data_IF_720198115577
#
_entry.id   IF_720198115577
#
_cell.length_a   1.000
_cell.length_b   1.000
_cell.length_c   1.000
_cell.angle_alpha   90.00
_cell.angle_beta   90.00
_cell.angle_gamma   90.00
#
_symmetry.space_group_name_H-M   'P 1'
#
loop_
_entity.id
_entity.type
_entity.pdbx_description
1 polymer ?
#
# COMPACT_ATOMS: atom_id res chain seq x y z
N UNK A 1 -31.54 38.31 -54.23
CA UNK A 1 -30.31 38.39 -53.40
C UNK A 1 -30.61 38.82 -52.74
N UNK A 2 -30.63 38.07 -51.74
CA UNK A 2 -30.11 38.08 -50.08
C UNK A 2 -30.93 37.20 -48.98
N UNK A 3 -28.93 36.93 -48.29
CA UNK A 3 -28.65 35.75 -47.22
C UNK A 3 -29.09 35.93 -45.79
N UNK A 4 -29.74 36.12 -44.90
CA UNK A 4 -30.37 36.01 -43.49
C UNK A 4 -28.91 35.49 -42.80
N UNK A 5 -28.84 36.66 -41.96
CA UNK A 5 -27.71 36.77 -40.45
C UNK A 5 -27.74 36.21 -39.20
N UNK A 6 -27.61 35.17 -39.20
CA UNK A 6 -28.17 34.40 -37.54
C UNK A 6 -28.28 35.61 -36.44
N UNK A 7 -29.29 35.35 -36.06
CA UNK A 7 -29.74 36.23 -34.38
C UNK A 7 -28.89 35.29 -33.33
N UNK A 8 -28.55 35.99 -32.39
CA UNK A 8 -27.79 35.15 -31.41
C UNK A 8 -29.36 35.99 -30.17
N UNK A 9 -29.46 34.84 -29.40
CA UNK A 9 -30.40 35.35 -28.21
C UNK A 9 -29.88 34.42 -26.87
N UNK A 10 -29.82 35.22 -25.69
CA UNK A 10 -29.75 35.01 -24.50
C UNK A 10 -30.25 33.52 -23.80
N UNK A 11 -29.23 32.72 -23.15
CA UNK A 11 -29.47 31.85 -22.21
C UNK A 11 -29.59 31.93 -20.54
N UNK A 12 -30.41 32.60 -20.15
CA UNK A 12 -30.74 33.00 -18.97
C UNK A 12 -31.14 31.41 -18.61
N UNK A 13 -30.39 30.83 -17.59
CA UNK A 13 -31.22 29.65 -16.40
C UNK A 13 -31.04 29.57 -14.97
N UNK A 14 -32.79 29.59 -15.10
CA UNK A 14 -33.38 29.92 -13.41
C UNK A 14 -33.13 28.84 -13.10
N UNK A 15 -32.38 28.48 -11.81
CA UNK A 15 -32.57 27.64 -10.73
C UNK A 15 -33.29 28.07 -9.76
N UNK A 16 -34.97 27.12 -10.05
CA UNK A 16 -35.41 27.31 -8.45
C UNK A 16 -34.98 26.45 -7.38
N UNK A 17 -35.24 27.47 -6.32
CA UNK A 17 -35.06 26.73 -4.88
C UNK A 17 -36.28 25.90 -4.65
N UNK A 18 -35.76 24.60 -4.21
CA UNK A 18 -36.62 23.94 -3.84
C UNK A 18 -36.31 23.86 -2.16
N UNK A 19 -37.06 24.00 -1.33
CA UNK A 19 -37.24 24.67 0.23
C UNK A 19 -37.23 22.96 0.65
N UNK A 20 -36.68 22.58 1.71
CA UNK A 20 -36.40 21.46 2.53
C UNK A 20 -37.30 21.75 3.59
N UNK A 21 -38.54 20.94 3.68
CA UNK A 21 -39.46 20.44 4.62
C UNK A 21 -40.07 19.62 3.96
N UNK A 22 -40.81 18.33 5.26
CA UNK A 22 -41.59 17.40 5.23
C UNK A 22 -40.90 16.15 4.91
N UNK A 23 -39.71 15.27 5.77
CA UNK A 23 -39.69 14.22 5.81
C UNK A 23 -40.43 13.26 6.62
N UNK A 24 -41.38 13.14 6.90
CA UNK A 24 -42.18 11.98 7.97
C UNK A 24 -41.76 10.17 7.97
N UNK A 25 -40.69 10.04 9.19
CA UNK A 25 -40.91 8.81 9.54
C UNK A 25 -41.84 7.55 9.16
N UNK A 26 -41.65 6.62 8.61
CA UNK A 26 -43.02 5.40 8.90
C UNK A 26 -42.48 4.59 9.87
N UNK A 27 -43.30 4.52 11.02
CA UNK A 27 -43.15 3.25 12.52
C UNK A 27 -42.98 2.32 11.94
N UNK A 28 -42.10 0.96 12.12
CA UNK A 28 -42.51 0.10 11.27
C UNK A 28 -43.79 -0.64 11.98
N UNK A 29 -44.62 -1.54 11.88
CA UNK A 29 -45.69 -2.51 12.00
C UNK A 29 -45.39 -4.05 11.90
N UNK A 30 -45.59 -4.49 13.12
CA UNK A 30 -45.88 -5.98 13.23
C UNK A 30 -45.93 -6.62 12.19
N UNK A 31 -45.10 -7.88 11.91
CA UNK A 31 -45.39 -9.13 10.84
C UNK A 31 -45.40 -10.22 12.37
N UNK A 32 -46.66 -10.58 11.88
CA UNK A 32 -47.23 -11.74 12.87
C UNK A 32 -47.06 -13.28 12.33
N UNK A 33 -46.42 -14.11 12.79
CA UNK A 33 -46.63 -15.55 12.84
C UNK A 33 -47.77 -16.42 11.49
N UNK A 34 -47.46 -16.84 10.73
CA UNK A 34 -48.82 -18.32 10.12
C UNK A 34 -47.88 -19.33 10.12
N UNK A 35 -47.78 -20.48 10.64
CA UNK A 35 -47.89 -21.99 10.30
C UNK A 35 -48.93 -22.80 9.77
N UNK A 36 -48.82 -23.68 8.50
CA UNK A 36 -49.48 -25.22 8.28
C UNK A 36 -48.59 -25.41 7.51
N UNK A 37 -48.09 -26.47 7.92
CA UNK A 37 -48.36 -27.79 8.28
C UNK A 37 -49.19 -28.48 6.74
N UNK A 38 -48.52 -29.30 6.15
CA UNK A 38 -48.95 -30.24 5.00
C UNK A 38 -47.64 -31.24 5.25
N UNK A 39 -48.03 -32.44 6.17
CA UNK A 39 -47.37 -33.86 6.07
C UNK A 39 -47.80 -34.56 4.93
N UNK A 40 -46.39 -35.36 4.70
CA UNK A 40 -46.89 -36.90 3.93
C UNK A 40 -45.76 -37.49 4.13
N UNK A 41 -45.64 -39.27 4.76
CA UNK A 41 -44.92 -40.03 4.85
C UNK A 41 -44.28 -40.56 3.55
N UNK A 42 -42.84 -41.05 3.86
CA UNK A 42 -42.25 -42.10 3.41
C UNK A 42 -41.20 -42.29 3.83
N UNK A 43 -41.52 -43.96 4.23
CA UNK A 43 -40.02 -44.43 5.21
C UNK A 43 -39.40 -45.04 4.21
N UNK A 44 -37.76 -44.74 4.46
CA UNK A 44 -37.03 -45.70 4.59
C UNK A 44 -35.69 -46.37 4.90
N UNK A 45 -35.43 -47.06 6.15
CA UNK A 45 -34.60 -47.34 6.97
C UNK A 45 -33.29 -47.58 6.03
N UNK A 46 -32.21 -47.33 6.67
CA UNK A 46 -30.56 -47.83 6.35
C UNK A 46 -29.94 -46.87 7.30
N UNK A 47 -29.11 -47.84 7.83
CA UNK A 47 -28.05 -47.57 9.16
C UNK A 47 -26.62 -46.75 8.07
N UNK A 48 -26.67 -46.21 8.48
CA UNK A 48 -25.23 -45.52 8.50
C UNK A 48 -24.46 -44.83 9.51
N UNK A 49 -23.53 -45.43 9.99
CA UNK A 49 -22.32 -44.85 10.84
C UNK A 49 -22.34 -43.11 10.93
N UNK A 50 -22.07 -42.39 12.14
CA UNK A 50 -21.64 -41.57 12.57
C UNK A 50 -20.74 -40.44 12.04
N UNK A 51 -20.82 -39.67 10.79
CA UNK A 51 -19.24 -39.04 10.25
C UNK A 51 -19.95 -37.58 10.92
N UNK A 52 -18.88 -37.26 12.00
CA UNK A 52 -18.80 -36.03 12.37
C UNK A 52 -18.33 -34.96 11.43
N UNK A 53 -19.23 -33.99 10.94
CA UNK A 53 -19.30 -32.73 10.18
C UNK A 53 -18.42 -31.88 10.89
N UNK A 54 -17.14 -32.05 10.36
CA UNK A 54 -16.05 -31.28 10.28
C UNK A 54 -16.61 -30.12 9.50
N UNK A 55 -17.24 -28.87 9.53
CA UNK A 55 -17.72 -27.38 8.85
C UNK A 55 -16.19 -26.39 9.10
N UNK A 56 -15.14 -27.35 8.10
CA UNK A 56 -13.84 -26.75 7.63
C UNK A 56 -14.43 -25.04 6.47
N UNK A 57 -14.97 -24.56 7.31
CA UNK A 57 -15.06 -22.87 6.89
C UNK A 57 -13.53 -22.90 6.20
N UNK A 58 -13.42 -22.91 5.20
CA UNK A 58 -11.89 -22.54 4.52
C UNK A 58 -11.97 -21.07 4.05
N UNK A 59 -12.26 -20.28 5.03
CA UNK A 59 -11.82 -18.66 4.74
C UNK A 59 -10.60 -18.96 3.81
N UNK A 60 -10.49 -18.55 2.77
CA UNK A 60 -9.19 -18.37 2.34
C UNK A 60 -8.19 -16.90 2.29
N UNK A 61 -7.96 -17.20 3.52
CA UNK A 61 -7.46 -16.18 4.24
C UNK A 61 -6.11 -15.40 3.37
N UNK A 62 -6.39 -14.30 2.84
CA UNK A 62 -5.58 -13.82 1.90
C UNK A 62 -4.66 -13.10 2.60
N UNK A 63 -3.82 -13.63 3.93
CA UNK A 63 -2.96 -13.59 4.91
C UNK A 63 -1.46 -13.89 4.12
N UNK A 64 -0.94 -13.21 3.60
CA UNK A 64 0.69 -13.49 2.50
C UNK A 64 1.54 -14.22 3.59
N UNK A 65 2.19 -15.33 2.86
CA UNK A 65 2.66 -16.37 3.85
C UNK A 65 4.56 -16.02 3.76
N UNK A 66 4.54 -14.94 4.24
CA UNK A 66 6.01 -14.35 4.14
C UNK A 66 6.67 -14.54 5.50
N UNK A 67 5.77 -15.09 6.29
CA UNK A 67 6.24 -15.26 7.80
C UNK A 67 7.50 -16.47 8.61
N UNK A 68 8.31 -17.10 7.37
CA UNK A 68 9.17 -17.44 7.83
C UNK A 68 10.77 -17.42 7.73
N UNK A 69 11.34 -17.10 6.57
CA UNK A 69 13.13 -17.64 6.19
C UNK A 69 13.81 -16.22 5.77
N UNK A 70 13.66 -15.01 6.52
CA UNK A 70 15.08 -13.80 6.53
C UNK A 70 16.14 -14.32 7.59
N UNK A 71 17.49 -15.36 7.04
CA UNK A 71 18.13 -15.51 7.26
C UNK A 71 19.38 -14.24 6.37
N UNK A 72 20.42 -14.20 7.16
CA UNK A 72 21.37 -13.55 6.48
C UNK A 72 21.88 -13.80 5.35
N UNK A 73 21.63 -14.09 4.38
CA UNK A 73 21.85 -14.75 2.46
C UNK A 73 23.24 -14.44 2.83
N UNK A 74 24.16 -15.80 3.25
CA UNK A 74 25.53 -15.85 3.03
C UNK A 74 25.35 -16.25 0.94
N UNK A 75 25.43 -15.60 0.06
CA UNK A 75 25.20 -15.90 -1.22
C UNK A 75 27.18 -16.77 -1.53
N UNK A 76 27.72 -17.00 -1.06
CA UNK A 76 28.59 -17.64 -1.31
C UNK A 76 28.21 -19.27 -1.21
N UNK A 77 27.60 -19.56 -0.14
CA UNK A 77 26.72 -20.89 -0.13
C UNK A 77 25.41 -21.28 -0.74
N UNK A 78 25.20 -20.09 -1.80
CA UNK A 78 24.13 -20.03 -2.67
C UNK A 78 23.89 -21.41 -3.50
N UNK A 79 22.85 -22.86 -3.69
CA UNK A 79 23.11 -23.58 -4.59
C UNK A 79 22.84 -23.14 -5.73
N UNK A 80 23.04 -23.45 -6.93
CA UNK A 80 22.00 -23.16 -8.62
C UNK A 80 21.51 -23.56 -8.69
N UNK A 81 20.96 -22.31 -9.42
CA UNK A 81 19.44 -22.28 -9.88
C UNK A 81 18.94 -24.08 -10.25
N UNK A 82 17.33 -23.71 -9.88
CA UNK A 82 16.49 -25.38 -10.04
C UNK A 82 16.42 -25.15 -11.63
N UNK A 83 16.36 -26.19 -12.03
CA UNK A 83 15.77 -26.45 -13.72
C UNK A 83 14.33 -25.54 -13.72
N UNK A 84 14.62 -24.98 -15.07
CA UNK A 84 12.84 -24.59 -15.29
C UNK A 84 12.05 -26.10 -15.66
N UNK A 85 11.02 -25.85 -14.77
CA UNK A 85 10.01 -27.04 -14.53
C UNK A 85 10.03 -27.44 -16.31
N UNK A 86 9.23 -28.51 -16.86
CA UNK A 86 8.75 -28.69 -18.07
C UNK A 86 7.52 -28.14 -18.01
N UNK A 87 6.46 -28.23 -19.72
CA UNK A 87 5.58 -27.87 -19.91
C UNK A 87 4.37 -29.28 -19.43
N UNK A 88 3.37 -28.82 -18.66
CA UNK A 88 2.76 -27.57 -18.95
C UNK A 88 3.05 -26.12 -18.25
N UNK A 89 3.96 -26.26 -17.59
CA UNK A 89 4.05 -25.00 -16.85
C UNK A 89 4.33 -23.51 -17.57
N UNK A 90 3.65 -22.72 -17.16
CA UNK A 90 3.40 -21.22 -18.24
C UNK A 90 4.91 -20.49 -17.81
N UNK A 91 5.70 -19.89 -18.15
CA UNK A 91 6.99 -18.51 -17.76
C UNK A 91 6.03 -17.18 -18.00
N UNK A 92 5.60 -16.84 -17.15
CA UNK A 92 4.97 -15.17 -16.91
C UNK A 92 5.80 -14.24 -18.06
N UNK A 93 5.01 -13.19 -18.44
CA UNK A 93 5.53 -12.43 -19.60
C UNK A 93 6.07 -11.44 -19.12
N UNK A 94 6.55 -11.30 -17.57
CA UNK A 94 7.48 -10.35 -17.07
C UNK A 94 8.68 -11.36 -16.64
N UNK A 95 9.28 -11.59 -17.47
CA UNK A 95 10.61 -12.65 -17.59
C UNK A 95 11.48 -12.22 -18.49
N UNK A 96 13.25 -12.70 -18.77
CA UNK A 96 14.42 -12.31 -19.01
C UNK A 96 15.19 -13.41 -18.85
N UNK A 97 16.10 -13.73 -20.11
CA UNK A 97 17.55 -14.29 -19.89
C UNK A 97 18.51 -13.29 -19.25
N UNK A 98 19.57 -13.80 -18.59
CA UNK A 98 20.72 -13.35 -18.20
C UNK A 98 21.83 -13.65 -19.00
N UNK A 99 23.01 -13.12 -19.37
CA UNK A 99 24.06 -13.45 -20.13
C UNK A 99 24.69 -14.97 -19.58
N UNK A 100 25.29 -15.47 -20.77
CA UNK A 100 26.10 -17.15 -20.42
C UNK A 100 27.23 -17.17 -19.35
N UNK A 101 27.54 -15.68 -19.27
CA UNK A 101 28.57 -15.53 -18.12
C UNK A 101 28.40 -15.21 -16.99
N UNK A 102 26.93 -14.98 -16.42
CA UNK A 102 26.31 -14.52 -15.22
C UNK A 102 25.54 -15.90 -14.64
N UNK A 103 26.64 -16.32 -13.15
CA UNK A 103 25.97 -17.36 -12.92
C UNK A 103 25.13 -17.20 -11.55
N UNK A 104 24.09 -17.90 -10.97
CA UNK A 104 23.12 -17.70 -10.10
C UNK A 104 23.57 -16.86 -8.84
N UNK A 105 24.80 -16.91 -8.27
CA UNK A 105 24.81 -16.01 -7.22
C UNK A 105 25.35 -14.12 -7.70
N UNK A 106 25.68 -14.10 -9.19
CA UNK A 106 25.78 -12.80 -9.62
C UNK A 106 24.60 -12.92 -9.78
N UNK A 107 23.60 -12.86 -10.29
CA UNK A 107 22.29 -12.48 -10.56
C UNK A 107 21.38 -12.28 -9.57
N UNK A 108 21.53 -13.47 -8.29
CA UNK A 108 21.14 -12.75 -6.87
C UNK A 108 21.41 -12.08 -6.53
N UNK A 109 23.07 -11.63 -6.99
CA UNK A 109 23.81 -10.68 -5.63
C UNK A 109 22.98 -9.04 -6.59
N UNK A 110 22.85 -8.79 -7.74
CA UNK A 110 22.93 -7.77 -8.56
C UNK A 110 20.90 -7.58 -8.38
N UNK A 111 20.27 -8.87 -8.37
CA UNK A 111 18.97 -8.22 -8.06
C UNK A 111 18.51 -7.98 -6.42
N UNK A 112 19.06 -8.14 -5.45
CA UNK A 112 18.89 -8.12 -3.88
C UNK A 112 19.29 -6.49 -4.27
N UNK A 113 20.50 -5.91 -4.68
CA UNK A 113 20.95 -4.86 -4.58
C UNK A 113 19.74 -3.93 -5.31
N UNK A 114 19.53 -4.18 -6.61
CA UNK A 114 18.59 -3.62 -7.18
C UNK A 114 17.09 -3.22 -6.78
N UNK A 115 16.65 -4.50 -6.08
CA UNK A 115 15.16 -4.72 -5.29
C UNK A 115 15.64 -3.82 -3.78
N UNK A 116 17.07 -3.72 -3.17
CA UNK A 116 17.23 -2.65 -2.02
C UNK A 116 16.85 -1.21 -2.46
N UNK A 117 18.18 -1.07 -3.72
CA UNK A 117 18.02 0.45 -4.02
C UNK A 117 16.41 1.34 -4.70
N UNK A 118 15.52 0.18 -4.85
CA UNK A 118 13.73 0.50 -5.33
C UNK A 118 13.36 0.38 -3.81
N UNK A 119 13.94 0.16 -2.41
CA UNK A 119 13.33 0.44 -1.31
C UNK A 119 12.00 -0.87 -1.60
N UNK A 120 12.27 -2.17 -1.88
CA UNK A 120 11.70 -3.23 -2.20
C UNK A 120 11.61 -4.49 -0.83
N UNK A 121 10.54 -4.76 -0.07
CA UNK A 121 11.02 -5.36 1.22
C UNK A 121 10.88 -6.74 0.49
N UNK A 122 11.95 -7.42 0.67
CA UNK A 122 12.09 -8.83 0.04
C UNK A 122 12.58 -10.47 1.32
N UNK A 123 11.98 -11.41 1.08
CA UNK A 123 12.98 -12.09 1.78
C UNK A 123 12.71 -13.38 0.47
N UNK A 124 14.17 -13.92 0.66
CA UNK A 124 14.95 -15.01 -0.10
C UNK A 124 15.55 -15.90 0.33
N UNK A 125 14.57 -17.37 -0.06
CA UNK A 125 13.93 -18.62 -0.11
C UNK A 125 15.24 -18.71 -1.01
N UNK A 126 16.37 -19.50 -0.33
CA UNK A 126 17.51 -19.78 -0.15
C UNK A 126 17.85 -21.21 -2.01
N UNK A 127 16.90 -22.12 -1.05
CA UNK A 127 16.68 -23.72 -1.64
C UNK A 127 15.74 -23.45 -3.39
N UNK A 128 14.99 -22.26 -3.20
CA UNK A 128 13.89 -22.31 -4.01
C UNK A 128 14.49 -21.22 -5.05
N UNK A 129 15.62 -20.58 -5.43
CA UNK A 129 16.19 -19.44 -5.77
C UNK A 129 15.15 -18.57 -6.14
N UNK A 130 14.32 -18.06 -4.49
CA UNK A 130 13.15 -17.63 -5.08
C UNK A 130 13.02 -15.69 -4.24
N UNK A 131 13.02 -14.85 -4.95
CA UNK A 131 12.66 -13.69 -3.67
C UNK A 131 11.08 -13.59 -3.69
N UNK A 132 10.40 -13.04 -2.62
CA UNK A 132 8.98 -12.86 -2.48
C UNK A 132 9.07 -11.31 -1.53
N UNK A 133 8.59 -10.38 -2.31
CA UNK A 133 9.07 -8.71 -2.78
C UNK A 133 7.37 -8.43 -2.48
N UNK A 134 7.76 -7.19 -1.65
CA UNK A 134 6.37 -6.36 -1.34
C UNK A 134 7.21 -4.58 -1.85
N UNK A 135 6.66 -4.05 -2.01
CA UNK A 135 6.66 -2.41 -2.54
C UNK A 135 5.54 -1.81 -2.39
N UNK A 136 5.90 -0.59 -1.62
CA UNK A 136 4.65 0.13 -1.77
C UNK A 136 5.07 1.73 -3.02
N UNK A 137 4.24 1.88 -3.75
CA UNK A 137 4.31 2.51 -4.67
C UNK A 137 3.08 3.13 -4.96
N UNK A 138 3.27 4.86 -4.35
CA UNK A 138 2.32 5.84 -4.14
C UNK A 138 0.71 5.19 -3.95
N UNK A 139 1.75 4.77 -2.41
CA UNK A 139 0.64 4.39 -1.13
C UNK A 139 0.02 2.84 -1.50
N UNK A 140 0.16 2.51 -2.98
CA UNK A 140 -0.11 1.12 -3.10
C UNK A 140 0.47 -0.09 -3.12
N UNK A 141 -0.06 -1.22 -2.31
CA UNK A 141 0.82 -2.49 -2.16
C UNK A 141 0.94 -3.18 -3.69
N UNK A 142 2.25 -3.41 -3.62
CA UNK A 142 2.53 -4.27 -4.67
C UNK A 142 2.89 -5.80 -4.11
N UNK A 143 2.55 -6.88 -3.89
CA UNK A 143 3.29 -8.30 -4.34
C UNK A 143 3.63 -8.91 -5.15
N UNK A 144 5.13 -9.18 -5.16
CA UNK A 144 5.19 -9.71 -6.54
C UNK A 144 6.39 -11.04 -6.14
N UNK A 145 6.80 -11.71 -7.19
CA UNK A 145 7.99 -12.84 -6.84
C UNK A 145 8.62 -12.73 -7.91
N UNK A 146 10.09 -12.98 -7.43
CA UNK A 146 11.34 -12.98 -8.31
C UNK A 146 11.38 -14.51 -8.21
N UNK A 147 11.27 -15.69 -9.25
CA UNK A 147 12.28 -16.54 -9.24
C UNK A 147 13.61 -17.02 -10.59
N UNK A 148 14.40 -17.64 -10.28
CA UNK A 148 15.38 -17.69 -11.09
C UNK A 148 15.46 -19.56 -11.55
N UNK A 149 15.89 -19.19 -12.40
CA UNK A 149 15.69 -20.64 -13.27
C UNK A 149 16.78 -21.17 -13.72
N UNK A 150 17.32 -22.58 -14.47
CA UNK A 150 17.91 -22.40 -15.51
C UNK A 150 17.50 -23.20 -16.25
N UNK A 151 17.42 -22.81 -17.62
CA UNK A 151 16.79 -23.38 -19.13
C UNK A 151 17.39 -24.37 -19.84
N UNK A 152 17.13 -25.51 -20.47
CA UNK A 152 17.50 -26.49 -21.29
C UNK A 152 19.14 -26.00 -22.15
N UNK A 153 19.39 -24.95 -22.47
CA UNK A 153 20.77 -24.44 -22.90
C UNK A 153 21.67 -23.96 -22.03
N UNK A 154 21.19 -24.32 -20.85
CA UNK A 154 22.26 -23.65 -19.13
C UNK A 154 22.26 -22.18 -19.31
N UNK A 155 20.98 -21.55 -19.77
CA UNK A 155 20.95 -19.84 -19.50
C UNK A 155 19.97 -19.92 -18.54
N UNK A 156 20.60 -18.56 -17.53
CA UNK A 156 19.37 -18.35 -16.41
C UNK A 156 18.54 -16.94 -16.78
N UNK A 157 16.91 -17.90 -16.36
CA UNK A 157 15.78 -17.17 -16.52
C UNK A 157 15.42 -16.67 -15.48
N UNK A 158 15.27 -15.27 -15.52
CA UNK A 158 14.90 -15.14 -14.40
C UNK A 158 13.14 -14.70 -14.51
N UNK A 159 12.44 -14.57 -13.76
CA UNK A 159 11.01 -14.97 -14.10
C UNK A 159 10.44 -13.65 -12.70
N UNK A 160 9.33 -12.82 -12.96
CA UNK A 160 8.55 -11.65 -12.32
C UNK A 160 7.32 -11.84 -12.27
N UNK A 161 6.70 -12.57 -11.03
CA UNK A 161 5.60 -12.82 -11.07
C UNK A 161 4.41 -11.38 -10.22
N UNK A 162 3.63 -10.84 -10.77
CA UNK A 162 2.70 -10.32 -9.96
C UNK A 162 1.88 -10.63 -8.85
N UNK A 163 1.53 -10.74 -8.15
CA UNK A 163 0.43 -11.78 -6.75
C UNK A 163 -0.46 -10.97 -6.79
N UNK A 164 -0.27 -9.31 -6.43
CA UNK A 164 -1.37 -8.23 -5.74
C UNK A 164 -0.93 -6.97 -6.26
N UNK A 165 -2.14 -5.92 -6.15
CA UNK A 165 -1.71 -4.43 -6.75
C UNK A 165 -2.06 -4.45 -8.01
N UNK A 166 -2.09 -2.82 -8.51
CA UNK A 166 -2.25 -2.65 -9.81
C UNK A 166 -0.88 -3.16 -11.03
N UNK A 167 -1.60 -3.43 -11.96
CA UNK A 167 -0.93 -3.80 -13.05
C UNK A 167 -0.03 -2.56 -13.76
N UNK A 168 -0.56 -1.49 -13.56
CA UNK A 168 0.21 -0.05 -14.63
C UNK A 168 1.57 0.29 -13.58
N UNK A 169 1.33 0.26 -11.75
CA UNK A 169 2.47 0.38 -10.92
C UNK A 169 3.08 -1.15 -11.41
N UNK A 170 2.59 -2.34 -11.48
CA UNK A 170 3.70 -3.30 -11.20
C UNK A 170 4.54 -3.20 -12.32
N UNK A 171 3.76 -2.37 -13.78
CA UNK A 171 4.60 -2.21 -15.18
C UNK A 171 5.89 -1.12 -15.07
N UNK A 172 5.44 -0.24 -14.46
CA UNK A 172 6.57 0.76 -14.00
C UNK A 172 7.43 -0.08 -13.19
N UNK A 173 7.46 -0.16 -11.86
CA UNK A 173 8.19 -0.79 -10.99
C UNK A 173 9.28 -2.17 -11.50
N UNK A 174 8.45 -2.94 -12.86
CA UNK A 174 9.43 -4.34 -13.22
C UNK A 174 10.17 -3.36 -14.39
N UNK A 175 9.41 -2.24 -15.08
CA UNK A 175 10.20 -1.64 -15.98
C UNK A 175 11.83 -0.83 -15.57
N UNK A 176 11.01 -0.27 -14.33
CA UNK A 176 12.74 0.91 -13.58
C UNK A 176 13.61 -0.62 -12.93
N UNK A 177 13.14 -1.85 -12.51
CA UNK A 177 14.24 -2.79 -11.92
C UNK A 177 14.71 -3.71 -12.64
N UNK A 178 14.52 -3.90 -14.22
CA UNK A 178 14.57 -4.20 -15.54
C UNK A 178 15.98 -3.38 -15.80
N UNK A 179 15.35 -1.64 -16.01
CA UNK A 179 16.75 -1.35 -16.30
C UNK A 179 18.12 -0.70 -15.73
N UNK A 180 17.80 -1.19 -14.66
CA UNK A 180 18.78 -1.16 -13.83
C UNK A 180 19.58 -2.92 -13.67
N UNK A 181 18.95 -3.46 -14.04
CA UNK A 181 19.15 -4.82 -14.49
C UNK A 181 20.10 -4.96 -15.73
N UNK A 182 19.84 -4.20 -16.68
CA UNK A 182 20.54 -3.91 -18.12
C UNK A 182 21.72 -4.67 -18.05
N UNK A 183 22.58 -4.46 -17.10
CA UNK A 183 24.42 -5.04 -17.37
C UNK A 183 23.59 -6.84 -16.59
N UNK A 184 22.78 -6.95 -16.94
CA UNK A 184 23.14 -8.86 -16.95
C UNK A 184 22.31 -9.50 -17.62
N UNK A 185 21.26 -8.22 -18.69
CA UNK A 185 20.02 -9.32 -19.16
C UNK A 185 20.75 -9.29 -20.66
N UNK A 186 20.45 -10.54 -21.41
CA UNK A 186 20.45 -10.74 -22.70
C UNK A 186 19.40 -10.52 -23.25
N UNK A 187 19.43 -8.97 -23.84
CA UNK A 187 18.22 -8.72 -24.84
C UNK A 187 18.19 -8.81 -26.36
N UNK A 188 19.38 -9.94 -26.97
CA UNK A 188 19.35 -10.78 -27.88
C UNK A 188 18.86 -12.38 -27.46
N UNK A 189 18.37 -12.96 -26.50
CA UNK A 189 17.70 -13.93 -26.30
C UNK A 189 16.49 -14.15 -27.00
N UNK A 190 16.34 -15.27 -27.58
CA UNK A 190 14.88 -15.69 -27.82
C UNK A 190 13.91 -15.94 -26.73
N UNK A 191 13.06 -15.69 -27.03
CA UNK A 191 11.88 -15.64 -26.17
C UNK A 191 11.49 -17.26 -25.63
N UNK A 192 11.26 -17.41 -24.45
CA UNK A 192 10.90 -18.44 -23.62
C UNK A 192 10.05 -19.84 -24.74
N UNK A 193 10.20 -20.57 -25.02
CA UNK A 193 9.21 -21.56 -25.59
C UNK A 193 7.77 -21.75 -24.57
N UNK A 194 7.91 -21.35 -23.35
CA UNK A 194 7.19 -21.76 -22.20
C UNK A 194 6.50 -20.74 -21.61
N UNK A 195 6.53 -19.44 -22.58
CA UNK A 195 5.98 -18.47 -22.39
C UNK A 195 5.28 -17.98 -23.53
N UNK A 196 4.19 -17.54 -23.36
CA UNK A 196 3.09 -16.51 -24.55
C UNK A 196 3.50 -15.55 -24.98
N UNK A 197 4.10 -14.72 -24.00
CA UNK A 197 5.12 -13.48 -24.79
C UNK A 197 5.87 -12.88 -23.38
N UNK A 198 6.89 -12.09 -24.14
CA UNK A 198 7.60 -11.70 -23.40
C UNK A 198 7.69 -10.14 -23.41
N UNK A 199 7.40 -8.96 -22.27
CA UNK A 199 7.32 -8.03 -22.01
C UNK A 199 8.62 -7.49 -22.67
N UNK A 200 8.31 -6.84 -23.69
CA UNK A 200 9.88 -6.00 -24.31
C UNK A 200 9.55 -4.67 -23.51
N UNK A 201 10.47 -4.66 -22.70
CA UNK A 201 10.77 -3.00 -22.32
C UNK A 201 11.64 -2.49 -22.90
N UNK A 202 11.03 -1.75 -23.69
CA UNK A 202 11.71 -0.22 -24.38
C UNK A 202 12.82 0.34 -23.45
N UNK A 203 13.88 0.53 -23.87
CA UNK A 203 14.95 1.64 -23.31
C UNK A 203 14.10 2.85 -24.37
N UNK A 204 13.07 3.53 -23.98
CA UNK A 204 12.91 4.73 -23.96
C UNK A 204 13.90 5.96 -23.41
N UNK A 205 14.77 6.31 -24.40
CA UNK A 205 15.05 7.88 -23.89
C UNK A 205 13.59 8.63 -23.42
N UNK A 206 14.43 9.14 -22.44
CA UNK A 206 13.29 10.16 -21.53
C UNK A 206 12.31 10.77 -22.59
N UNK A 207 11.09 10.42 -23.08
CA UNK A 207 10.11 11.77 -23.61
C UNK A 207 9.80 12.52 -21.68
N UNK A 208 10.50 13.85 -22.05
CA UNK A 208 10.95 15.39 -21.61
C UNK A 208 9.64 15.46 -20.66
N UNK A 209 9.41 15.44 -20.17
CA UNK A 209 8.17 15.68 -19.08
C UNK A 209 7.40 17.25 -19.78
N UNK A 210 6.28 16.81 -20.75
CA UNK A 210 5.68 18.00 -21.48
C UNK A 210 4.87 18.60 -20.01
N UNK A 211 5.72 19.88 -20.09
CA UNK A 211 4.42 20.16 -18.46
C UNK A 211 3.19 20.90 -19.34
N UNK A 212 2.06 19.52 -18.27
CA UNK A 212 0.75 19.85 -18.32
C UNK A 212 0.26 20.84 -17.70
N UNK A 213 0.16 22.20 -18.41
CA UNK A 213 -0.58 23.54 -18.07
C UNK A 213 -1.83 23.35 -17.69
N UNK A 214 -2.67 22.79 -16.59
CA UNK A 214 -4.11 22.32 -16.20
C UNK A 214 -4.37 23.49 -15.85
N UNK A 215 -5.51 24.13 -16.71
CA UNK A 215 -6.48 25.50 -16.00
C UNK A 215 -6.85 25.14 -15.04
N UNK A 216 -7.01 26.28 -14.37
CA UNK A 216 -7.72 26.44 -12.91
C UNK A 216 -8.98 26.59 -13.75
N UNK A 217 -10.11 26.06 -13.72
CA UNK A 217 -11.43 26.06 -13.94
C UNK A 217 -11.69 25.81 -12.56
N UNK A 218 -12.72 26.66 -12.43
CA UNK A 218 -13.91 26.45 -10.83
C UNK A 218 -14.50 25.06 -11.00
N UNK A 219 -13.83 23.87 -10.68
CA UNK A 219 -14.59 22.53 -10.06
C UNK A 219 -14.80 22.77 -8.63
N UNK A 220 -16.32 21.79 -8.48
CA UNK A 220 -16.79 21.37 -7.07
C UNK A 220 -15.36 20.58 -6.44
N UNK A 221 -15.30 21.02 -5.20
CA UNK A 221 -14.38 20.83 -4.48
C UNK A 221 -14.33 19.16 -4.51
N UNK A 222 -13.27 18.55 -5.68
CA UNK A 222 -13.17 16.82 -5.37
C UNK A 222 -12.77 16.26 -3.63
N UNK A 223 -12.08 17.11 -2.82
CA UNK A 223 -11.96 17.10 -1.42
C UNK A 223 -13.72 16.70 -0.84
N UNK A 224 -14.24 16.97 -1.08
CA UNK A 224 -15.79 16.30 -0.29
C UNK A 224 -16.09 15.09 -0.83
N UNK A 225 -15.33 14.45 -1.75
CA UNK A 225 -15.47 12.91 -1.90
C UNK A 225 -14.53 12.16 -1.10
N UNK A 226 -13.56 12.55 -0.57
CA UNK A 226 -12.54 12.41 0.33
C UNK A 226 -13.02 12.18 1.65
N UNK A 227 -13.97 13.25 2.47
CA UNK A 227 -14.63 13.76 3.49
C UNK A 227 -15.62 12.29 3.73
N UNK A 228 -16.69 12.08 2.38
CA UNK A 228 -17.47 11.46 2.11
C UNK A 228 -16.50 9.81 2.61
N UNK A 229 -15.43 9.13 1.64
CA UNK A 229 -15.21 8.29 2.31
C UNK A 229 -14.34 7.99 3.38
N UNK A 230 -13.76 8.91 3.92
CA UNK A 230 -13.08 8.81 5.16
C UNK A 230 -13.96 8.63 6.52
N UNK A 231 -15.84 9.09 6.21
CA UNK A 231 -16.40 9.07 6.90
C UNK A 231 -17.14 7.89 6.65
N UNK A 232 -17.02 7.29 5.53
CA UNK A 232 -17.79 5.90 5.48
C UNK A 232 -17.87 4.73 6.37
N UNK A 233 -19.27 4.19 6.64
CA UNK A 233 -19.16 3.32 7.54
C UNK A 233 -18.26 1.74 7.19
N UNK A 234 -18.19 1.78 5.76
CA UNK A 234 -17.32 0.60 4.79
C UNK A 234 -15.53 0.94 5.06
N UNK A 235 -14.84 -0.26 5.47
CA UNK A 235 -13.92 -0.56 5.70
C UNK A 235 -12.94 0.40 4.34
N UNK A 236 -13.28 -0.62 3.50
CA UNK A 236 -12.61 -0.72 2.29
C UNK A 236 -13.18 0.43 1.26
N UNK A 237 -13.85 1.65 1.53
CA UNK A 237 -14.07 2.80 1.03
C UNK A 237 -13.42 3.78 2.08
N UNK A 238 -13.13 3.90 3.34
CA UNK A 238 -11.94 4.09 3.81
C UNK A 238 -10.45 4.25 3.88
N UNK A 239 -10.15 2.92 3.05
CA UNK A 239 -9.21 2.43 2.82
C UNK A 239 -8.71 3.36 1.79
N UNK A 240 -9.09 2.99 0.76
CA UNK A 240 -9.22 3.57 -0.73
C UNK A 240 -9.10 5.14 -0.41
N UNK A 241 -10.10 5.81 0.21
CA UNK A 241 -10.03 7.21 0.46
C UNK A 241 -8.80 7.65 1.33
N UNK A 242 -8.15 6.65 2.17
CA UNK A 242 -7.00 7.01 2.43
C UNK A 242 -5.62 7.20 1.25
N UNK A 243 -5.77 5.76 1.12
CA UNK A 243 -4.69 6.19 -0.08
C UNK A 243 -4.79 6.81 -0.96
N UNK A 244 -5.69 7.54 -1.81
CA UNK A 244 -6.23 8.35 -2.53
C UNK A 244 -5.55 9.92 -1.78
N UNK A 245 -5.91 10.57 -0.99
CA UNK A 245 -5.48 11.76 -0.10
C UNK A 245 -4.05 11.63 -0.49
N UNK A 246 -3.58 10.35 0.11
CA UNK A 246 -2.02 10.64 0.79
C UNK A 246 -1.39 10.37 -1.16
N UNK A 247 -2.04 10.15 -1.66
CA UNK A 247 -1.28 10.15 -3.28
C UNK A 247 -1.91 11.62 -3.71
N UNK A 248 -2.73 11.88 -3.70
CA UNK A 248 -3.44 13.39 -3.81
C UNK A 248 -2.43 14.53 -3.58
N UNK A 249 -2.36 14.17 -1.88
CA UNK A 249 -1.25 15.12 -1.07
C UNK A 249 -0.27 15.13 -1.36
N UNK A 250 0.48 14.28 -2.07
CA UNK A 250 1.97 14.25 -2.99
C UNK A 250 2.16 15.88 -3.63
N UNK A 251 0.91 16.73 -4.05
CA UNK A 251 1.46 17.87 -4.66
C UNK A 251 0.87 19.12 -3.30
N UNK A 252 1.48 19.98 -3.37
CA UNK A 252 1.22 20.76 -2.10
C UNK A 252 0.59 22.08 -2.53
N UNK A 253 -0.42 21.88 -3.69
CA UNK A 253 -1.64 22.63 -3.73
C UNK A 253 -2.68 21.71 -3.34
N UNK A 254 -2.76 20.66 -3.67
CA UNK A 254 -3.77 19.46 -2.88
C UNK A 254 -4.17 19.21 -1.57
N UNK A 255 -2.53 19.23 -0.98
CA UNK A 255 -2.27 19.33 0.67
C UNK A 255 -2.70 20.45 1.21
N UNK A 256 -2.54 21.72 0.48
CA UNK A 256 -3.36 23.03 1.09
C UNK A 256 -4.55 23.14 0.89
N UNK A 257 -5.01 22.78 0.05
CA UNK A 257 -7.03 22.25 0.19
C UNK A 257 -7.44 21.30 0.93
N UNK A 258 -6.39 20.02 1.25
CA UNK A 258 -7.12 19.20 1.88
C UNK A 258 -7.10 19.66 3.50
N UNK A 259 -5.94 19.91 3.80
CA UNK A 259 -5.87 21.01 5.13
C UNK A 259 -7.10 21.76 5.25
N UNK A 260 -7.31 22.50 4.20
CA UNK A 260 -8.67 23.36 4.17
C UNK A 260 -10.08 23.15 4.41
N UNK A 261 -10.13 21.83 4.16
CA UNK A 261 -11.82 21.20 3.81
C UNK A 261 -10.96 20.27 5.29
N UNK A 262 -10.89 20.50 6.03
CA UNK A 262 -10.82 19.55 7.71
C UNK A 262 -10.43 18.15 7.45
N UNK A 263 -9.49 18.17 6.47
CA UNK A 263 -8.99 16.38 6.57
C UNK A 263 -8.16 16.23 7.65
N UNK A 264 -7.59 17.17 7.87
CA UNK A 264 -6.03 16.67 9.07
C UNK A 264 -7.21 16.03 10.26
N UNK A 265 -8.28 16.35 10.69
CA UNK A 265 -8.85 15.92 11.55
C UNK A 265 -9.11 14.71 11.50
N UNK A 266 -10.05 14.17 10.04
CA UNK A 266 -10.64 12.88 9.44
C UNK A 266 -9.62 12.04 9.82
N UNK A 267 -8.40 12.26 9.36
CA UNK A 267 -6.92 11.38 9.04
C UNK A 267 -6.68 10.96 10.70
N UNK A 268 -6.87 11.62 11.12
CA UNK A 268 -6.67 11.95 13.09
C UNK A 268 -7.12 10.92 13.23
N UNK A 269 -8.50 10.94 13.12
CA UNK A 269 -9.44 10.43 13.39
C UNK A 269 -9.10 8.40 12.89
N UNK A 270 -9.11 8.53 11.46
CA UNK A 270 -8.35 7.01 11.02
C UNK A 270 -7.17 6.03 11.99
N UNK A 271 -6.43 6.79 11.90
CA UNK A 271 -5.02 6.61 12.47
C UNK A 271 -5.65 6.01 13.72
N UNK A 272 -6.40 6.94 15.16
CA UNK A 272 -6.50 6.93 16.43
C UNK A 272 -7.30 5.30 16.49
N UNK A 273 -8.38 5.26 15.75
CA UNK A 273 -9.42 3.76 15.49
C UNK A 273 -8.82 2.65 15.67
N UNK A 274 -8.22 2.78 13.97
CA UNK A 274 -7.17 1.88 13.97
C UNK A 274 -5.85 1.45 14.43
N UNK A 275 -5.15 2.47 15.40
CA UNK A 275 -4.57 1.99 16.49
C UNK A 275 -5.14 1.43 17.66
N UNK A 276 -6.37 1.57 17.92
CA UNK A 276 -7.21 1.06 18.87
C UNK A 276 -7.45 -0.14 19.13
N UNK A 277 -8.03 -0.80 17.99
CA UNK A 277 -8.21 -2.23 16.76
C UNK A 277 -6.71 -2.61 17.49
N UNK A 278 -5.77 -2.56 17.03
CA UNK A 278 -4.14 -3.16 17.04
C UNK A 278 -4.06 -3.33 18.15
N UNK A 279 -3.88 -2.17 19.44
CA UNK A 279 -3.49 -2.34 20.53
C UNK A 279 -4.74 -3.08 21.51
N UNK A 280 -6.17 -3.40 21.39
CA UNK A 280 -6.96 -3.58 22.03
C UNK A 280 -6.47 -5.37 22.04
N UNK A 281 -6.73 -5.75 23.38
CA UNK A 281 -6.37 -7.60 23.42
C UNK A 281 -7.53 -8.04 23.38
N UNK A 282 -9.13 -7.17 23.66
CA UNK A 282 -10.33 -7.74 23.57
C UNK A 282 -11.14 -6.71 22.49
N UNK A 283 -11.46 -7.02 21.39
CA UNK A 283 -12.19 -7.16 20.82
C UNK A 283 -13.87 -6.81 21.05
N UNK A 284 -14.59 -5.36 21.47
CA UNK A 284 -15.75 -5.25 21.41
C UNK A 284 -16.37 -6.42 20.23
N UNK A 285 -17.70 -7.15 21.03
CA UNK A 285 -18.56 -8.51 20.08
C UNK A 285 -19.11 -7.68 18.98
N UNK A 286 -18.95 -6.54 18.33
CA UNK A 286 -19.75 -5.80 17.67
C UNK A 286 -19.01 -5.12 16.78
N UNK A 287 -17.41 -5.22 17.15
CA UNK A 287 -16.37 -4.95 16.50
C UNK A 287 -16.02 -5.23 14.97
N UNK A 288 -15.88 -4.59 13.47
CA UNK A 288 -15.75 -5.10 12.39
C UNK A 288 -14.64 -6.33 12.33
N UNK A 289 -14.29 -7.14 11.98
CA UNK A 289 -13.26 -8.07 11.70
C UNK A 289 -12.63 -7.30 10.44
N UNK A 290 -11.19 -6.37 10.80
CA UNK A 290 -10.42 -6.16 9.74
C UNK A 290 -9.15 -6.54 10.32
N UNK A 291 -8.64 -6.94 8.72
CA UNK A 291 -7.60 -8.01 9.13
C UNK A 291 -6.54 -7.12 9.53
N UNK A 292 -5.51 -7.42 10.09
CA UNK A 292 -4.52 -6.37 10.99
C UNK A 292 -3.20 -5.72 9.84
N UNK A 293 -3.74 -6.33 8.37
CA UNK A 293 -2.69 -5.93 7.44
C UNK A 293 -3.47 -4.88 6.62
N UNK A 294 -4.86 -4.74 6.59
CA UNK A 294 -5.72 -3.95 6.07
C UNK A 294 -5.88 -2.61 7.18
N UNK A 295 -5.73 -2.72 8.14
CA UNK A 295 -5.48 -1.70 9.54
C UNK A 295 -4.15 -1.16 9.35
N UNK A 296 -2.74 -1.33 9.16
CA UNK A 296 -1.94 -0.85 9.17
C UNK A 296 -1.56 -0.52 7.86
N UNK A 297 -2.44 -0.75 6.49
CA UNK A 297 -2.06 0.22 5.86
C UNK A 297 -2.85 1.31 5.89
N UNK A 298 -4.34 1.57 6.21
CA UNK A 298 -5.22 2.66 6.50
C UNK A 298 -4.42 3.48 7.15
N UNK A 299 -3.78 2.97 8.05
CA UNK A 299 -2.36 3.56 9.40
C UNK A 299 -1.85 4.46 8.31
N UNK A 300 -0.79 3.67 7.92
CA UNK A 300 0.73 4.07 6.74
C UNK A 300 -0.02 5.17 5.76
N UNK A 301 -1.59 4.82 4.91
CA UNK A 301 -1.68 5.97 4.04
C UNK A 301 -1.95 7.04 4.67
N UNK A 302 -2.52 6.99 5.76
CA UNK A 302 -3.30 8.73 6.63
C UNK A 302 -2.36 9.20 7.22
N UNK A 303 -0.61 8.19 7.85
CA UNK A 303 0.27 8.87 8.13
C UNK A 303 0.86 9.67 7.17
N UNK A 304 1.03 9.10 5.78
CA UNK A 304 1.88 9.50 4.87
C UNK A 304 1.27 10.69 4.41
N UNK A 305 -0.57 11.26 4.08
CA UNK A 305 -1.45 12.22 3.78
C UNK A 305 -0.84 13.03 4.79
N UNK A 306 -1.09 13.07 6.17
CA UNK A 306 -0.35 14.32 6.83
C UNK A 306 0.60 14.83 7.14
N UNK A 307 1.47 13.73 6.61
CA UNK A 307 3.36 14.21 6.40
C UNK A 307 3.35 15.17 5.85
N UNK A 308 2.55 14.66 4.18
CA UNK A 308 2.25 15.12 2.73
C UNK A 308 1.53 16.75 3.54
N UNK A 309 0.98 16.79 4.00
CA UNK A 309 0.37 18.05 4.50
C UNK A 309 0.85 18.79 5.10
N UNK A 310 1.52 18.41 6.25
CA UNK A 310 2.22 19.06 7.17
C UNK A 310 3.88 19.99 6.46
N UNK A 311 4.30 19.45 5.02
CA UNK A 311 5.08 19.56 4.85
C UNK A 311 4.81 20.58 3.48
N UNK A 312 3.71 20.86 3.24
CA UNK A 312 3.01 21.99 2.80
C UNK A 312 2.58 23.23 4.01
N UNK A 313 2.40 23.19 5.02
CA UNK A 313 2.84 24.23 5.70
C UNK A 313 3.58 24.43 6.26
N UNK A 314 5.06 24.87 6.16
CA UNK A 314 6.24 25.35 6.83
C UNK A 314 5.94 25.98 8.15
N UNK A 315 6.59 26.14 9.24
CA UNK A 315 6.24 26.29 10.29
C UNK A 315 5.67 27.88 10.42
N UNK A 316 6.14 28.49 9.97
CA UNK A 316 5.40 30.27 9.96
C UNK A 316 3.48 30.20 10.13
N UNK A 317 3.22 29.48 9.52
CA UNK A 317 1.43 29.55 9.53
C UNK A 317 0.36 29.11 10.32
N UNK A 318 1.20 28.35 11.71
CA UNK A 318 0.48 28.35 13.14
C UNK A 318 -1.07 27.93 12.74
N UNK A 319 -2.08 27.68 11.54
CA UNK A 319 -3.37 27.23 11.69
C UNK A 319 -3.68 26.27 11.92
N UNK A 320 -3.33 24.74 11.86
CA UNK A 320 -3.23 23.65 11.76
C UNK A 320 -2.29 23.39 12.68
N UNK A 321 -1.48 23.65 13.42
CA UNK A 321 -0.42 22.64 14.21
C UNK A 321 -1.23 22.18 15.48
N UNK A 322 -2.47 22.64 15.91
CA UNK A 322 -3.43 22.24 17.21
C UNK A 322 -4.21 20.29 16.31
N UNK A 323 -4.14 20.77 15.24
CA UNK A 323 -5.08 19.36 14.82
C UNK A 323 -3.78 18.09 14.71
N UNK A 324 -2.81 18.92 14.29
CA UNK A 324 -1.94 17.55 14.29
C UNK A 324 -1.80 17.22 15.54
N UNK A 325 -1.24 17.73 16.74
CA UNK A 325 -0.92 17.31 17.92
C UNK A 325 -1.50 15.89 18.93
N UNK A 326 -2.83 15.74 18.23
CA UNK A 326 -3.63 14.11 18.92
C UNK A 326 -2.90 12.65 17.77
N UNK A 327 -2.48 12.96 17.03
CA UNK A 327 -1.52 12.14 16.49
C UNK A 327 -0.61 11.44 16.90
N UNK A 328 0.42 12.49 17.59
CA UNK A 328 1.95 12.44 17.97
C UNK A 328 1.71 11.25 19.10
N UNK A 329 1.09 11.21 19.95
CA UNK A 329 1.05 9.80 20.58
C UNK A 329 0.93 8.13 20.25
N UNK A 330 0.18 8.50 19.11
CA UNK A 330 -0.38 7.52 17.98
C UNK A 330 0.96 6.98 17.17
N UNK A 331 1.20 8.20 16.73
CA UNK A 331 3.01 7.73 15.77
C UNK A 331 4.16 7.15 17.01
N UNK A 332 4.47 7.66 17.95
CA UNK A 332 5.15 7.32 19.18
C UNK A 332 4.80 5.63 19.78
N UNK A 333 3.71 5.38 19.39
CA UNK A 333 3.39 3.99 20.05
C UNK A 333 3.64 2.83 19.01
N UNK A 334 3.43 3.61 17.52
CA UNK A 334 3.83 2.22 16.69
C UNK A 334 4.85 2.55 16.09
N UNK A 335 5.88 3.30 16.21
CA UNK A 335 7.67 3.25 16.50
C UNK A 335 7.41 2.11 17.21
N UNK A 336 7.45 2.33 18.72
CA UNK A 336 7.51 1.59 20.37
C UNK A 336 7.15 0.34 19.63
N UNK A 337 6.31 -0.07 18.98
CA UNK A 337 6.51 -1.82 19.18
C UNK A 337 7.44 -2.34 18.24
N UNK A 338 7.79 -3.32 18.60
CA UNK A 338 8.80 -4.25 18.24
C UNK A 338 8.44 -4.83 16.61
N UNK A 339 9.60 -4.97 15.71
CA UNK A 339 9.29 -5.81 14.47
C UNK A 339 9.60 -6.83 14.61
N UNK A 340 8.92 -7.99 14.61
CA UNK A 340 9.70 -9.59 13.94
C UNK A 340 10.33 -9.18 12.08
N UNK A 341 11.41 -9.94 12.07
CA UNK A 341 12.22 -9.71 10.45
C UNK A 341 11.06 -9.74 9.18
N UNK A 342 9.99 -10.65 9.60
CA UNK A 342 9.07 -10.86 8.35
C UNK A 342 7.68 -10.03 8.36
N UNK A 343 7.69 -8.78 9.57
CA UNK A 343 6.77 -7.82 9.69
C UNK A 343 6.96 -6.42 8.72
N UNK A 344 6.60 -6.70 7.47
CA UNK A 344 7.43 -5.62 6.14
C UNK A 344 5.59 -4.42 6.15
N UNK A 345 4.48 -5.14 6.70
CA UNK A 345 3.29 -3.67 6.53
C UNK A 345 3.71 -3.11 8.50
N UNK A 346 4.48 -3.67 9.04
CA UNK A 346 4.75 -2.45 10.43
C UNK A 346 5.87 -1.63 10.09
N UNK A 347 7.29 -2.50 9.45
CA UNK A 347 8.17 -1.78 8.87
C UNK A 347 7.95 -0.84 7.90
N UNK A 348 6.74 -0.77 6.99
CA UNK A 348 6.53 0.46 6.04
C UNK A 348 5.63 1.11 6.79
N UNK A 349 4.85 0.88 7.43
CA UNK A 349 4.14 2.07 8.56
C UNK A 349 4.93 2.53 9.45
N UNK A 350 5.85 1.60 10.13
CA UNK A 350 7.19 2.52 11.22
C UNK A 350 7.29 3.73 10.12
N UNK A 351 8.18 3.43 8.76
CA UNK A 351 9.31 4.36 7.82
C UNK A 351 8.13 5.50 7.78
N UNK A 352 7.22 5.48 7.52
CA UNK A 352 5.55 6.40 7.33
C UNK A 352 5.76 7.50 8.66
N UNK A 353 5.27 6.54 9.84
CA UNK A 353 5.62 7.60 10.95
C UNK A 353 7.11 8.47 11.41
N UNK A 354 8.06 7.66 11.14
CA UNK A 354 9.24 8.30 11.33
C UNK A 354 9.06 10.14 10.34
N UNK A 355 9.01 9.18 8.90
CA UNK A 355 8.67 10.30 7.69
C UNK A 355 7.79 11.57 8.32
N UNK A 356 6.65 11.10 8.80
CA UNK A 356 5.45 12.38 9.92
C UNK A 356 6.24 12.91 10.57
N UNK A 357 7.06 12.05 11.48
CA UNK A 357 7.62 12.60 12.45
C UNK A 357 8.72 13.53 12.65
N UNK A 358 9.39 13.27 11.19
CA UNK A 358 10.53 14.50 10.76
C UNK A 358 9.77 15.53 10.89
N UNK A 359 8.76 15.48 10.31
CA UNK A 359 7.78 17.56 9.69
C UNK A 359 7.42 17.78 11.15
N UNK A 360 6.80 17.02 11.44
CA UNK A 360 5.45 17.39 12.55
C UNK A 360 6.88 17.88 13.99
N UNK A 361 7.56 17.10 14.60
CA UNK A 361 9.01 17.90 15.80
C UNK A 361 9.23 19.04 15.20
N UNK A 362 9.49 19.89 13.97
CA UNK A 362 9.57 20.95 13.58
C UNK A 362 8.30 22.09 13.99
N UNK A 363 7.39 21.28 13.82
CA UNK A 363 5.83 22.08 13.66
C UNK A 363 5.86 21.76 15.42
N UNK A 364 5.92 21.19 15.80
CA UNK A 364 5.08 20.82 16.92
C UNK A 364 5.98 20.37 18.65
N UNK A 365 7.19 21.15 18.32
CA UNK A 365 8.29 20.31 19.60
C UNK A 365 7.69 21.10 21.05
N UNK A 366 6.72 22.04 21.03
CA UNK A 366 6.44 21.56 22.92
C UNK A 366 5.35 20.06 22.91
N UNK A 367 5.04 19.30 22.05
CA UNK A 367 4.14 18.53 21.98
C UNK A 367 4.56 17.16 22.38
N UNK A 368 5.83 17.02 22.73
CA UNK A 368 6.44 16.34 23.29
C UNK A 368 7.30 15.72 23.96
N UNK A 369 7.14 14.85 24.85
CA UNK A 369 7.58 14.22 26.27
C UNK A 369 8.45 13.93 26.25
N UNK A 370 9.64 13.96 27.60
CA UNK A 370 11.31 13.21 27.30
C UNK A 370 10.59 11.37 27.01
N UNK A 371 9.67 11.47 27.64
CA UNK A 371 9.44 9.93 27.04
C UNK A 371 9.45 9.50 26.13
N UNK A 372 8.15 10.34 25.44
CA UNK A 372 8.37 10.66 24.02
C UNK A 372 9.80 9.92 22.70
N UNK A 373 10.71 10.91 23.43
CA UNK A 373 12.06 11.08 23.06
C UNK A 373 12.45 10.35 23.03
N UNK A 374 12.36 9.32 24.70
CA UNK A 374 13.23 8.38 24.86
C UNK A 374 13.16 7.31 24.01
N UNK A 375 11.73 6.86 23.42
CA UNK A 375 11.05 5.73 22.22
C UNK A 375 11.53 5.98 21.44
N UNK A 376 11.92 7.77 20.54
CA UNK A 376 12.59 8.23 19.25
C UNK A 376 13.90 7.86 19.05
N UNK A 377 14.52 7.56 20.86
CA UNK A 377 15.92 7.00 20.36
C UNK A 377 16.22 5.88 20.41
N UNK A 378 15.86 5.67 21.17
CA UNK A 378 15.41 3.85 21.36
C UNK A 378 15.28 3.34 19.71
N UNK A 379 14.03 3.68 19.03
CA UNK A 379 13.66 3.60 17.87
C UNK A 379 15.12 3.93 16.86
N UNK A 380 15.47 4.70 16.96
CA UNK A 380 16.95 5.51 16.07
C UNK A 380 18.09 4.17 16.48
N UNK A 381 18.16 3.55 17.46
CA UNK A 381 18.92 3.42 17.69
C UNK A 381 18.95 1.57 16.93
N UNK A 382 17.97 0.78 17.71
CA UNK A 382 17.05 -0.11 16.83
C UNK A 382 17.17 -0.17 15.11
N UNK A 383 17.26 0.96 14.73
CA UNK A 383 16.35 1.13 12.79
C UNK A 383 17.97 1.18 12.34
N UNK A 384 19.24 1.58 13.27
CA UNK A 384 20.64 1.79 12.58
C UNK A 384 21.03 1.19 11.19
N UNK A 385 20.67 0.05 11.60
CA UNK A 385 20.90 -1.53 10.46
C UNK A 385 20.10 -1.11 9.11
N UNK A 386 18.82 -0.44 9.24
CA UNK A 386 17.93 0.03 8.43
C UNK A 386 18.38 1.15 7.61
N UNK A 387 19.49 1.18 6.25
CA UNK A 387 19.34 2.57 5.96
C UNK A 387 18.33 3.45 5.14
N UNK A 388 17.33 3.15 4.62
CA UNK A 388 16.03 3.96 4.56
C UNK A 388 15.25 4.75 5.63
N UNK A 389 16.19 3.92 6.95
CA UNK A 389 15.73 4.87 8.40
C UNK A 389 16.17 5.78 8.90
N UNK A 390 17.78 5.59 8.27
CA UNK A 390 18.85 6.64 8.90
C UNK A 390 18.66 7.73 8.72
N UNK A 391 18.21 8.59 7.64
CA UNK A 391 18.01 9.71 7.27
C UNK A 391 17.09 10.42 8.25
N UNK A 392 15.61 9.54 8.38
CA UNK A 392 14.69 10.07 9.40
C UNK A 392 15.18 10.20 10.86
N UNK A 393 16.02 9.10 11.34
CA UNK A 393 16.08 9.14 12.73
C UNK A 393 17.75 9.99 12.89
N UNK A 394 18.26 10.27 12.29
CA UNK A 394 19.30 11.16 12.12
C UNK A 394 19.01 12.86 12.09
N UNK A 395 17.58 13.56 11.34
CA UNK A 395 16.95 14.52 11.58
C UNK A 395 16.45 14.51 12.73
N UNK A 396 15.79 13.61 13.49
CA UNK A 396 15.29 13.35 14.48
C UNK A 396 16.44 13.59 15.64
N UNK A 397 17.63 12.95 15.92
CA UNK A 397 19.14 13.10 16.69
C UNK A 397 19.53 14.74 16.83
N UNK A 398 19.39 15.12 15.33
CA UNK A 398 20.19 16.46 15.34
C UNK A 398 19.49 17.64 16.26
N UNK A 399 18.12 17.02 15.87
CA UNK A 399 16.66 18.39 16.41
C UNK A 399 17.14 18.54 18.10
N UNK A 400 17.77 17.04 18.87
CA UNK A 400 17.48 17.20 20.51
C UNK A 400 19.13 17.22 20.89
N UNK A 401 19.86 16.00 20.34
CA UNK A 401 21.76 17.32 20.30
C UNK A 401 22.17 18.15 18.96
N UNK A 402 22.09 19.38 19.39
CA UNK A 402 22.40 20.05 18.39
C UNK A 402 24.36 19.92 18.71
N UNK A 403 24.73 19.59 17.96
CA UNK A 403 26.13 19.11 18.54
C UNK A 403 26.96 20.22 19.15
N UNK A 404 27.09 20.20 20.54
CA UNK A 404 28.04 21.12 21.61
C UNK A 404 29.08 21.46 21.13
#
# INVERSE_FOLDING_TARGET
MDRPTPLTRDGKCFYRSASMEDFVLPTPAKLQENKRARSRTSSFSREATPAKLQDTNRARSRISSFSREAIDINVSRLPNAPQLPHVPYPVDPYHFYCYCNVDTKDAVTQIMRVLNRFDVDMVFQMYKCKFKCVKYVHYDRIDFIIRLYVADNNTLLVECQRRSGCLLTWDTLYRNIYLDLMGIIDVCAPICPQSDSQKKVLCETALTTLPTTISLSRTSSGMEVFVIMLTSQFIDVRAEGCSAIAVATENALTAQKAAACGLITLLVAQIKEMSAYEHSKVLPSNAPIIPTSVRRDIVRCAVGALANIALAFPTSSGAYSEQFQPVVPHLIAWLEKETTHNDYALKGLQRDCCRALQTLVQSLTTSFSNADWSILINFAARSQDDPRLSQYCDTIRNHFCPST
#
